data_IF_070989054311
#
_entry.id   IF_070989054311
#
_cell.length_a   1.000
_cell.length_b   1.000
_cell.length_c   1.000
_cell.angle_alpha   90.00
_cell.angle_beta   90.00
_cell.angle_gamma   90.00
#
_symmetry.space_group_name_H-M   'P 1'
#
loop_
_entity.id
_entity.type
_entity.pdbx_description
1 polymer ?
#
# COMPACT_ATOMS: atom_id res chain seq x y z
N UNK A 1 -30.80 -5.00 2.44
CA UNK A 1 -30.36 -4.06 2.23
C UNK A 1 -29.44 -3.77 2.76
N UNK A 2 -28.24 -3.86 1.62
CA UNK A 2 -26.78 -4.21 2.34
C UNK A 2 -26.34 -2.69 2.45
N UNK A 3 -25.95 -2.14 3.42
CA UNK A 3 -25.56 -0.42 3.76
C UNK A 3 -24.36 -0.56 3.87
N UNK A 4 -23.81 0.48 2.59
CA UNK A 4 -22.55 0.71 1.81
C UNK A 4 -22.30 2.05 3.45
N UNK A 5 -21.66 2.24 4.39
CA UNK A 5 -20.78 3.21 5.53
C UNK A 5 -19.63 3.88 4.48
N UNK A 6 -19.90 4.80 4.03
CA UNK A 6 -18.75 5.39 3.21
C UNK A 6 -18.64 6.93 4.43
N UNK A 7 -17.23 6.70 4.71
CA UNK A 7 -16.97 8.14 5.39
C UNK A 7 -15.29 9.02 4.76
N UNK A 8 -16.34 9.88 3.72
CA UNK A 8 -15.40 10.54 3.50
C UNK A 8 -15.08 12.23 4.22
N UNK A 9 -13.83 12.33 4.60
CA UNK A 9 -13.72 13.12 4.98
C UNK A 9 -13.11 14.04 3.80
N UNK A 10 -13.74 15.24 3.92
CA UNK A 10 -12.55 16.42 2.81
C UNK A 10 -12.45 17.48 3.85
N UNK A 11 -10.86 17.77 3.49
CA UNK A 11 -10.40 18.74 3.94
C UNK A 11 -10.35 20.03 2.67
N UNK A 12 -11.15 20.60 2.95
CA UNK A 12 -11.28 22.05 1.17
C UNK A 12 -10.16 22.37 1.64
N UNK A 13 -9.56 22.68 0.14
CA UNK A 13 -8.76 24.03 -0.29
C UNK A 13 -7.54 22.86 -1.23
N UNK A 14 -7.41 21.84 -1.31
CA UNK A 14 -6.55 21.18 -2.91
C UNK A 14 -7.42 20.76 -4.24
N UNK A 15 -7.17 21.52 -5.25
CA UNK A 15 -7.19 21.77 -6.33
C UNK A 15 -6.27 20.36 -6.64
N UNK A 16 -7.19 19.20 -7.56
CA UNK A 16 -6.70 18.67 -8.53
C UNK A 16 -6.44 17.55 -7.77
N UNK A 17 -7.02 16.92 -6.34
CA UNK A 17 -6.82 15.74 -5.74
C UNK A 17 -7.77 14.95 -6.09
N UNK A 18 -7.50 13.54 -5.89
CA UNK A 18 -8.54 12.45 -7.15
C UNK A 18 -9.10 11.25 -5.96
N UNK A 19 -10.02 10.84 -5.81
CA UNK A 19 -10.39 9.80 -5.10
C UNK A 19 -10.97 9.01 -6.20
N UNK A 20 -10.60 7.28 -6.41
CA UNK A 20 -11.52 6.40 -7.04
C UNK A 20 -11.59 5.37 -5.69
N UNK A 21 -13.06 4.86 -6.05
CA UNK A 21 -13.21 3.81 -5.08
C UNK A 21 -14.07 2.66 -5.50
N UNK A 22 -14.35 1.42 -5.86
CA UNK A 22 -14.54 0.35 -6.37
C UNK A 22 -14.52 -0.70 -5.52
N UNK A 23 -15.54 -1.11 -4.79
CA UNK A 23 -16.07 -2.12 -3.85
C UNK A 23 -17.28 -2.88 -4.42
N UNK A 24 -17.02 -4.38 -4.26
CA UNK A 24 -17.77 -5.29 -4.01
C UNK A 24 -17.35 -6.44 -2.90
N UNK A 25 -18.09 -6.47 -2.15
CA UNK A 25 -18.45 -6.90 -0.34
C UNK A 25 -19.05 -6.48 0.50
N UNK A 26 -18.87 -6.80 1.79
CA UNK A 26 -19.71 -6.18 3.30
C UNK A 26 -18.09 -5.33 3.96
N UNK A 27 -18.38 -4.75 4.94
CA UNK A 27 -18.20 -4.56 6.28
C UNK A 27 -17.05 -4.01 5.68
N UNK A 28 -16.22 -3.59 4.71
CA UNK A 28 -15.18 -2.93 4.43
C UNK A 28 -15.07 -1.50 5.03
N UNK A 29 -13.66 -1.08 5.91
CA UNK A 29 -13.68 0.32 5.95
C UNK A 29 -12.41 0.68 5.27
N UNK A 30 -12.77 2.28 4.26
CA UNK A 30 -12.23 3.02 3.70
C UNK A 30 -12.06 4.38 4.15
N UNK A 31 -10.75 4.88 4.69
CA UNK A 31 -10.36 6.15 5.50
C UNK A 31 -9.17 6.29 3.97
N UNK A 32 -9.64 7.75 3.41
CA UNK A 32 -8.18 8.43 2.80
C UNK A 32 -8.43 10.11 3.19
N UNK A 33 -7.57 10.56 3.39
CA UNK A 33 -7.13 11.73 3.74
C UNK A 33 -5.72 12.14 2.61
N UNK A 34 -6.63 13.22 1.98
CA UNK A 34 -5.87 14.38 1.08
C UNK A 34 -5.21 15.25 1.76
N UNK A 35 -4.23 15.67 2.29
CA UNK A 35 -3.81 17.46 2.24
C UNK A 35 -2.66 17.97 1.01
N UNK A 36 -3.00 18.85 0.53
CA UNK A 36 -2.01 19.22 -0.69
C UNK A 36 -2.63 19.21 -1.63
N UNK A 37 -2.41 19.20 -2.92
CA UNK A 37 -2.26 19.25 -4.26
C UNK A 37 -1.99 17.98 -5.43
N UNK A 38 -2.70 17.68 -5.92
CA UNK A 38 -1.82 16.47 -6.95
C UNK A 38 -1.81 14.96 -6.35
N UNK A 39 -2.87 14.73 -5.45
CA UNK A 39 -3.16 13.57 -5.28
C UNK A 39 -3.38 12.77 -5.32
N UNK A 40 -3.23 11.23 -5.90
CA UNK A 40 -4.17 10.67 -6.28
C UNK A 40 -4.41 8.93 -5.45
N UNK A 41 -5.55 8.77 -4.93
CA UNK A 41 -5.61 7.36 -4.51
C UNK A 41 -6.98 6.75 -4.98
N UNK A 42 -6.91 5.21 -5.55
CA UNK A 42 -7.66 4.24 -6.18
C UNK A 42 -7.69 3.05 -5.14
N UNK A 43 -8.61 3.09 -4.82
CA UNK A 43 -9.32 1.43 -4.03
C UNK A 43 -9.98 0.89 -4.94
N UNK A 44 -9.64 -0.33 -5.22
CA UNK A 44 -10.30 -1.67 -6.07
C UNK A 44 -10.36 -2.63 -5.20
N UNK A 45 -11.74 -2.99 -4.51
CA UNK A 45 -12.03 -4.38 -4.24
C UNK A 45 -12.91 -4.94 -4.35
N UNK A 46 -12.53 -6.62 -4.34
CA UNK A 46 -13.49 -7.27 -5.33
C UNK A 46 -13.54 -7.81 -6.72
N UNK A 47 -12.90 -7.86 -6.98
CA UNK A 47 -12.78 -7.65 -9.00
C UNK A 47 -13.24 -9.19 -8.92
N UNK A 48 -12.70 -9.78 -8.86
CA UNK A 48 -13.03 -11.02 -9.09
C UNK A 48 -13.97 -12.38 -8.24
N UNK A 49 -14.30 -11.41 -6.37
CA UNK A 49 -14.95 -11.84 -5.61
C UNK A 49 -15.00 -10.98 -4.83
N UNK A 50 -16.18 -10.99 -3.38
CA UNK A 50 -16.35 -10.30 -2.58
C UNK A 50 -14.79 -9.98 -1.71
N UNK A 51 -14.84 -9.17 -1.70
CA UNK A 51 -13.76 -8.60 -0.35
C UNK A 51 -14.62 -8.21 0.94
N UNK A 52 -14.74 -8.70 1.77
CA UNK A 52 -15.43 -8.31 3.59
C UNK A 52 -14.32 -8.10 4.58
N UNK A 53 -15.23 -6.81 5.61
CA UNK A 53 -13.89 -7.10 6.37
C UNK A 53 -12.32 -6.27 6.23
N UNK A 54 -12.20 -5.82 5.31
CA UNK A 54 -10.79 -5.17 4.71
C UNK A 54 -11.04 -3.58 5.45
N UNK A 55 -9.76 -3.48 6.03
CA UNK A 55 -9.90 -1.79 6.61
C UNK A 55 -8.58 -1.32 5.72
N UNK A 56 -8.73 -0.05 4.96
CA UNK A 56 -7.76 0.54 4.15
C UNK A 56 -7.63 1.90 4.65
N UNK A 57 -6.53 2.07 5.04
CA UNK A 57 -5.91 3.84 5.88
C UNK A 57 -5.18 4.44 4.85
N UNK A 58 -5.46 5.38 4.30
CA UNK A 58 -4.25 6.13 2.92
C UNK A 58 -4.69 7.62 3.44
N UNK A 59 -3.39 8.14 4.02
CA UNK A 59 -2.72 9.35 4.60
C UNK A 59 -1.57 10.00 3.73
N UNK A 60 -2.44 10.89 2.67
CA UNK A 60 -1.30 11.79 1.53
C UNK A 60 -1.08 13.20 1.88
N UNK A 61 0.16 13.16 2.02
CA UNK A 61 0.33 14.82 2.53
C UNK A 61 0.99 15.90 2.13
N UNK A 62 1.48 16.86 2.31
CA UNK A 62 2.35 18.03 1.74
C UNK A 62 1.95 17.85 0.41
N UNK A 63 3.10 18.76 -0.23
CA UNK A 63 3.84 18.91 -1.47
C UNK A 63 4.62 18.22 -2.04
N UNK A 64 4.30 17.93 -3.33
CA UNK A 64 4.88 16.38 -4.37
C UNK A 64 3.17 15.51 -4.58
N UNK A 65 3.63 15.63 -5.84
CA UNK A 65 2.47 14.18 -6.12
C UNK A 65 2.39 13.24 -5.07
N UNK A 66 1.51 12.60 -4.41
CA UNK A 66 1.28 11.18 -4.27
C UNK A 66 0.54 10.26 -4.55
N UNK A 67 0.79 9.38 -4.96
CA UNK A 67 -0.48 8.32 -5.36
C UNK A 67 -0.31 6.73 -4.67
N UNK A 68 -1.50 6.80 -4.65
CA UNK A 68 -1.68 5.31 -3.97
C UNK A 68 -2.39 4.25 -4.86
N UNK A 69 -2.40 2.96 -4.95
CA UNK A 69 -3.21 2.23 -5.58
C UNK A 69 -3.29 0.86 -5.02
N UNK A 70 -4.71 1.10 -4.50
CA UNK A 70 -4.97 -0.82 -4.30
C UNK A 70 -5.82 -1.58 -4.56
N UNK A 71 -5.48 -2.74 -5.38
CA UNK A 71 -6.18 -3.83 -5.52
C UNK A 71 -6.16 -4.57 -5.02
N UNK A 72 -7.43 -5.21 -4.54
CA UNK A 72 -7.76 -6.94 -4.22
C UNK A 72 -8.73 -7.58 -4.72
N UNK A 73 -8.18 -8.37 -4.92
CA UNK A 73 -9.56 -9.13 -5.81
C UNK A 73 -10.09 -9.59 -5.31
N UNK A 74 -9.89 -10.57 -4.27
CA UNK A 74 -10.71 -11.25 -3.33
C UNK A 74 -10.03 -11.61 -1.78
N UNK A 75 -11.00 -11.92 -0.58
CA UNK A 75 -10.19 -12.39 0.90
C UNK A 75 -11.34 -11.07 1.97
N UNK A 76 -10.96 -11.84 3.03
CA UNK A 76 -11.23 -11.51 4.17
C UNK A 76 -10.55 -10.50 4.73
N UNK A 77 -10.35 -9.55 6.06
CA UNK A 77 -10.19 -9.19 7.17
C UNK A 77 -8.63 -8.70 6.86
N UNK A 78 -8.09 -8.10 5.56
CA UNK A 78 -7.08 -7.43 5.19
C UNK A 78 -6.81 -5.85 5.61
N UNK A 79 -5.83 -5.64 6.12
CA UNK A 79 -5.20 -4.33 6.96
C UNK A 79 -4.61 -3.74 5.64
N UNK A 80 -4.27 -2.90 5.27
CA UNK A 80 -3.91 -1.85 4.65
C UNK A 80 -3.35 -0.22 5.37
N UNK A 81 -2.83 -0.07 5.27
CA UNK A 81 -1.86 1.28 5.97
C UNK A 81 -1.32 1.83 5.01
N UNK A 82 -1.52 2.92 4.11
CA UNK A 82 0.01 4.23 3.49
C UNK A 82 -0.20 5.37 3.97
N UNK A 83 0.85 5.44 4.49
CA UNK A 83 1.35 7.01 4.40
C UNK A 83 2.43 7.64 3.67
N UNK A 84 2.00 8.41 3.15
CA UNK A 84 3.13 9.38 2.11
C UNK A 84 3.09 10.92 2.51
N UNK A 85 3.95 11.27 3.18
CA UNK A 85 4.19 12.52 3.24
C UNK A 85 5.83 13.45 3.09
N UNK A 86 6.07 14.48 3.06
CA UNK A 86 7.23 14.84 2.46
C UNK A 86 7.16 15.55 1.54
N UNK A 87 8.03 16.79 0.76
CA UNK A 87 7.83 17.07 -1.12
C UNK A 87 7.91 16.12 -1.59
N UNK A 88 8.46 15.11 -1.57
CA UNK A 88 8.76 14.34 -2.39
C UNK A 88 7.99 13.44 -3.14
N UNK A 89 7.93 13.09 -4.58
CA UNK A 89 7.10 12.27 -5.36
C UNK A 89 6.74 11.13 -4.76
N UNK A 90 5.70 10.47 -4.50
CA UNK A 90 5.56 8.61 -3.73
C UNK A 90 4.70 7.98 -4.37
N UNK A 91 4.93 7.08 -4.49
CA UNK A 91 3.91 5.96 -5.17
C UNK A 91 3.89 4.85 -4.64
N UNK A 92 2.81 4.84 -4.16
CA UNK A 92 2.64 3.13 -3.43
C UNK A 92 1.73 2.30 -4.30
N UNK A 93 1.77 0.97 -4.16
CA UNK A 93 0.94 0.45 -5.20
C UNK A 93 0.79 -1.08 -4.63
N UNK A 94 -0.25 -1.91 -4.52
CA UNK A 94 -0.93 -2.95 -4.19
C UNK A 94 -1.58 -3.73 -5.71
N UNK A 95 -0.97 -4.77 -6.15
CA UNK A 95 -1.49 -4.90 -6.94
C UNK A 95 -2.16 -6.20 -6.78
N UNK A 96 -3.26 -6.97 -7.48
CA UNK A 96 -3.36 -8.86 -7.51
C UNK A 96 -3.58 -9.20 -5.98
N UNK A 97 -3.78 -8.24 -5.04
CA UNK A 97 -4.01 -9.30 -3.89
C UNK A 97 -4.87 -10.46 -3.71
N UNK A 98 -5.16 -11.52 -3.16
CA UNK A 98 -5.47 -12.80 -3.31
C UNK A 98 -5.30 -13.82 -1.85
N UNK A 99 -6.51 -13.09 -1.17
CA UNK A 99 -6.14 -13.89 -0.05
C UNK A 99 -6.94 -13.02 1.41
N UNK A 100 -6.95 -13.87 2.33
CA UNK A 100 -7.44 -12.66 4.07
C UNK A 100 -5.76 -12.84 4.74
N UNK A 101 -6.54 -11.90 5.51
CA UNK A 101 -5.58 -11.65 6.72
C UNK A 101 -4.32 -11.25 6.70
N UNK A 102 -4.12 -10.41 5.81
CA UNK A 102 -2.68 -9.71 5.11
C UNK A 102 -2.32 -8.30 5.91
N UNK A 103 -1.46 -8.00 6.24
CA UNK A 103 -1.32 -6.88 7.09
C UNK A 103 -0.48 -6.05 6.26
N UNK A 104 -0.74 -4.96 5.69
CA UNK A 104 0.19 -4.06 4.70
C UNK A 104 0.52 -2.87 5.31
N UNK A 105 1.53 -2.37 5.67
CA UNK A 105 1.69 -0.81 6.53
C UNK A 105 3.01 -0.02 5.18
N UNK A 106 2.79 0.60 5.21
CA UNK A 106 4.16 1.38 3.82
C UNK A 106 4.13 2.73 4.21
N UNK A 107 5.08 3.63 4.69
CA UNK A 107 5.72 4.46 5.22
C UNK A 107 6.84 4.96 3.81
N UNK A 108 6.04 6.39 3.51
CA UNK A 108 7.32 7.14 2.33
C UNK A 108 7.05 8.49 2.74
N UNK A 109 8.39 9.02 3.19
CA UNK A 109 8.90 10.65 3.58
C UNK A 109 9.72 11.18 3.08
N UNK A 110 10.02 12.23 3.08
CA UNK A 110 11.29 12.71 2.90
C UNK A 110 11.11 13.85 0.83
N UNK A 111 11.94 14.48 0.69
CA UNK A 111 11.90 14.96 -0.41
C UNK A 111 12.71 14.28 -1.53
N UNK A 112 13.32 12.92 -1.47
CA UNK A 112 13.12 11.54 -2.73
C UNK A 112 12.01 11.45 -3.33
N UNK A 113 11.80 11.04 -4.23
CA UNK A 113 10.98 10.10 -5.04
C UNK A 113 11.34 8.65 -4.37
N UNK A 114 9.93 8.60 -3.95
CA UNK A 114 9.82 6.69 -2.94
C UNK A 114 8.68 6.25 -3.64
N UNK A 115 9.31 4.71 -4.64
CA UNK A 115 8.07 3.82 -4.84
C UNK A 115 8.00 2.91 -4.07
N UNK A 116 7.02 1.98 -3.56
CA UNK A 116 6.90 0.81 -3.46
C UNK A 116 5.49 -0.20 -4.22
N UNK A 117 6.64 -1.57 -4.24
CA UNK A 117 5.18 -2.26 -4.85
C UNK A 117 5.00 -3.28 -4.40
N UNK A 118 4.18 -3.56 -4.25
CA UNK A 118 3.08 -4.93 -3.35
C UNK A 118 2.57 -5.86 -4.24
N UNK A 119 2.80 -6.41 -4.72
CA UNK A 119 2.57 -7.97 -6.13
C UNK A 119 2.01 -9.02 -5.69
N UNK A 120 0.57 -9.50 -5.43
CA UNK A 120 0.41 -10.86 -5.47
C UNK A 120 0.75 -11.46 -7.08
N UNK A 121 0.98 -12.78 -6.71
CA UNK A 121 1.04 -13.57 -8.15
C UNK A 121 -0.76 -13.80 -8.73
N UNK A 122 -0.55 -13.61 -9.86
CA UNK A 122 -2.21 -13.74 -10.31
C UNK A 122 -2.39 -15.35 -10.17
N UNK A 123 -3.34 -15.59 -9.84
CA UNK A 123 -4.11 -17.21 -9.38
C UNK A 123 -3.05 -17.57 -7.78
N UNK A 124 -2.65 -17.22 -8.04
CA UNK A 124 -2.39 -17.71 -6.39
C UNK A 124 -3.13 -17.15 -5.35
N UNK A 125 -2.79 -17.84 -4.03
CA UNK A 125 -3.17 -17.03 -2.60
C UNK A 125 -2.20 -16.64 -1.93
N UNK A 126 -2.68 -14.84 -1.15
CA UNK A 126 -1.49 -15.18 -0.08
C UNK A 126 -2.00 -14.22 0.85
N UNK A 127 -1.40 -15.24 2.11
CA UNK A 127 -2.66 -15.09 3.60
C UNK A 127 -1.94 -14.65 4.30
N UNK A 128 -2.08 -14.13 5.40
CA UNK A 128 -1.69 -13.77 6.89
C UNK A 128 -0.18 -13.58 6.42
N UNK A 129 -0.22 -12.53 5.34
CA UNK A 129 1.62 -11.91 5.64
C UNK A 129 1.52 -10.79 6.17
N UNK A 130 2.58 -10.29 6.87
CA UNK A 130 2.52 -9.18 7.42
C UNK A 130 3.83 -7.90 6.09
N UNK A 131 3.38 -7.07 6.16
CA UNK A 131 4.53 -6.14 5.32
C UNK A 131 4.83 -5.01 5.64
N UNK A 132 5.97 -4.45 6.37
CA UNK A 132 6.48 -3.44 7.05
C UNK A 132 7.34 -2.58 6.42
N UNK A 133 6.82 -1.44 5.15
CA UNK A 133 7.92 -0.75 4.49
C UNK A 133 8.20 0.47 4.88
N UNK A 134 9.26 0.86 5.07
CA UNK A 134 9.92 2.36 5.07
C UNK A 134 10.65 2.98 3.89
N UNK A 135 10.17 4.07 3.41
CA UNK A 135 11.54 4.13 2.81
C UNK A 135 11.25 6.01 2.98
N UNK A 136 12.76 6.46 3.46
CA UNK A 136 12.73 8.11 3.58
C UNK A 136 13.86 8.19 3.26
N UNK A 137 14.24 9.54 2.77
CA UNK A 137 15.41 10.21 1.98
C UNK A 137 15.23 11.79 1.61
N UNK A 138 16.39 12.57 1.65
CA UNK A 138 16.35 13.73 0.89
C UNK A 138 16.54 13.55 -0.41
N UNK A 139 16.63 15.03 -1.07
CA UNK A 139 15.91 15.03 -2.66
C UNK A 139 17.12 14.46 -3.36
N UNK A 140 17.40 13.70 -4.44
CA UNK A 140 17.72 12.67 -5.25
C UNK A 140 18.49 11.39 -4.34
N UNK A 141 17.89 10.98 -3.38
CA UNK A 141 17.88 10.11 -2.55
C UNK A 141 17.00 8.91 -2.59
N UNK A 142 16.32 8.96 -3.98
CA UNK A 142 15.23 7.86 -4.38
C UNK A 142 15.22 6.53 -4.03
N UNK A 143 14.19 6.00 -3.59
CA UNK A 143 13.65 4.81 -3.21
C UNK A 143 12.83 4.11 -4.34
N UNK A 144 13.04 2.63 -4.51
CA UNK A 144 12.27 2.15 -4.97
C UNK A 144 12.70 0.34 -4.55
N UNK A 145 11.49 0.20 -4.40
CA UNK A 145 11.39 -1.62 -3.82
C UNK A 145 10.17 -2.38 -4.10
N UNK A 146 10.47 -3.20 -4.60
CA UNK A 146 9.09 -4.32 -4.92
C UNK A 146 9.32 -5.43 -4.00
N UNK A 147 8.12 -5.72 -3.54
CA UNK A 147 7.57 -7.43 -2.56
C UNK A 147 6.54 -8.27 -3.65
N UNK A 148 7.44 -9.31 -4.61
CA UNK A 148 6.57 -9.92 -5.07
C UNK A 148 5.70 -11.06 -4.13
N UNK A 149 4.58 -11.46 -3.78
CA UNK A 149 4.52 -12.77 -3.23
C UNK A 149 3.41 -14.21 -4.20
N UNK A 150 4.58 -14.99 -4.08
CA UNK A 150 4.45 -16.09 -5.26
C UNK A 150 3.40 -17.00 -4.27
N UNK A 151 2.34 -17.18 -3.92
CA UNK A 151 1.73 -17.80 -2.73
C UNK A 151 2.03 -17.78 -1.85
N UNK A 152 2.60 -16.76 -1.26
CA UNK A 152 3.45 -16.45 0.20
C UNK A 152 1.78 -16.71 1.43
N UNK A 153 2.36 -17.52 1.99
CA UNK A 153 1.28 -17.77 3.56
C UNK A 153 2.17 -17.20 5.12
N UNK A 154 1.88 -16.43 5.50
CA UNK A 154 2.31 -16.40 6.87
C UNK A 154 3.72 -15.21 7.17
N UNK A 155 4.36 -14.93 5.73
CA UNK A 155 5.75 -14.18 5.51
C UNK A 155 5.44 -13.16 6.21
N UNK A 156 6.57 -12.64 7.15
CA UNK A 156 6.98 -11.19 7.37
C UNK A 156 7.79 -10.73 6.77
N UNK A 157 7.59 -9.72 6.12
CA UNK A 157 8.17 -8.39 5.42
C UNK A 157 9.03 -7.33 6.08
N UNK A 158 9.99 -6.65 6.19
CA UNK A 158 10.39 -5.89 6.84
C UNK A 158 11.46 -5.05 5.92
N UNK A 159 11.13 -3.93 5.28
CA UNK A 159 11.71 -2.90 4.15
C UNK A 159 12.25 -1.85 4.60
N UNK A 160 13.38 -1.87 5.11
CA UNK A 160 13.87 -0.27 5.40
C UNK A 160 14.73 0.35 4.50
N UNK A 161 14.54 1.32 3.68
CA UNK A 161 15.04 2.46 2.77
C UNK A 161 15.54 3.88 3.82
N UNK A 162 16.55 3.97 4.29
CA UNK A 162 16.42 5.48 5.14
C UNK A 162 17.67 5.91 5.11
N UNK A 163 18.57 5.21 3.96
CA UNK A 163 19.92 6.09 3.50
C UNK A 163 18.94 7.87 3.21
N UNK A 164 19.85 8.86 3.98
CA UNK A 164 19.39 10.19 3.79
C UNK A 164 19.92 10.70 2.26
N UNK A 165 20.81 10.09 1.70
CA UNK A 165 21.57 10.92 0.34
C UNK A 165 21.88 9.50 -0.62
N UNK A 166 21.62 8.64 -0.31
CA UNK A 166 21.67 7.44 -1.65
C UNK A 166 20.30 7.08 -1.60
N UNK A 167 20.30 7.12 -3.64
CA UNK A 167 19.29 6.39 -4.21
C UNK A 167 19.26 4.90 -4.10
N UNK A 168 18.34 3.78 -3.63
CA UNK A 168 18.53 2.71 -3.58
C UNK A 168 17.32 1.70 -4.56
N UNK A 169 17.35 0.83 -5.07
CA UNK A 169 16.86 0.30 -5.66
C UNK A 169 16.82 -1.57 -5.41
N UNK A 170 15.49 -2.35 -4.96
CA UNK A 170 15.73 -3.53 -5.04
C UNK A 170 14.42 -4.28 -5.11
N UNK A 171 14.54 -5.66 -5.05
CA UNK A 171 13.17 -6.26 -5.41
C UNK A 171 13.13 -7.60 -4.27
N UNK A 172 12.07 -8.26 -3.99
CA UNK A 172 12.07 -9.58 -3.02
C UNK A 172 10.95 -9.98 -3.55
N UNK A 173 11.27 -11.14 -3.69
CA UNK A 173 10.53 -12.56 -4.10
C UNK A 173 9.85 -13.53 -3.04
N UNK A 174 8.83 -13.69 -2.64
CA UNK A 174 8.44 -14.58 -1.42
C UNK A 174 7.32 -15.67 -1.93
N UNK A 175 7.66 -16.69 -2.38
CA UNK A 175 7.49 -18.39 -2.30
C UNK A 175 7.77 -19.44 -1.42
N UNK A 176 6.25 -19.06 -0.71
CA UNK A 176 6.42 -20.22 -0.02
C UNK A 176 4.96 -20.76 0.43
N UNK A 177 4.39 -21.80 0.49
CA UNK A 177 3.00 -21.83 0.42
C UNK A 177 2.65 -22.67 1.98
N UNK A 178 3.10 -22.50 3.25
CA UNK A 178 2.81 -22.07 4.87
C UNK A 178 4.30 -21.80 5.63
N UNK A 179 3.65 -20.88 6.66
CA UNK A 179 4.60 -20.31 7.62
C UNK A 179 6.30 -19.95 7.11
N UNK A 180 5.92 -19.00 6.17
CA UNK A 180 6.81 -18.61 5.25
C UNK A 180 8.15 -17.23 6.15
N UNK A 181 7.70 -17.77 7.39
CA UNK A 181 9.13 -16.98 8.18
C UNK A 181 9.07 -15.34 7.86
N UNK A 182 10.16 -14.62 8.26
CA UNK A 182 10.89 -13.74 8.33
C UNK A 182 12.03 -12.94 7.55
N UNK A 183 11.62 -11.86 6.47
CA UNK A 183 12.57 -11.55 5.55
C UNK A 183 12.59 -9.99 5.75
N UNK A 184 14.24 -9.75 5.50
CA UNK A 184 14.35 -7.99 6.13
C UNK A 184 15.42 -8.09 4.60
N UNK A 185 14.68 -6.36 4.33
CA UNK A 185 16.10 -5.84 3.38
C UNK A 185 16.13 -4.28 4.14
N UNK A 186 17.60 -4.12 4.67
CA UNK A 186 17.42 -2.88 5.33
C UNK A 186 19.21 -2.29 4.62
N UNK A 187 18.42 -0.79 4.36
CA UNK A 187 19.96 -0.12 3.74
C UNK A 187 19.18 1.41 4.72
N UNK A 188 20.28 1.26 5.56
CA UNK A 188 20.53 3.06 6.09
C UNK A 188 21.03 4.02 5.94
#
# INVERSE_FOLDING_TARGET
MKYLLFFLSFSALAADNTINIQQIGVNNLINIAQDGSGHTATVNLGITSSVDNTSISIDQKDSGVKTSSVEIKSGINNGINILQQGAGNHTSSIQNLNGSGNNISINQDGNGNHQLNVIGSAGTTNSGNTINATQSGGAGADKWFQVNLLGATGATVIVQQTNPTQANQASMNIQCSSNCGSWSYIRN
#
